data_IF_266931248784
#
_entry.id   IF_266931248784
#
_cell.length_a   1.000
_cell.length_b   1.000
_cell.length_c   1.000
_cell.angle_alpha   90.00
_cell.angle_beta   90.00
_cell.angle_gamma   90.00
#
_symmetry.space_group_name_H-M   'P 1'
#
loop_
_entity.id
_entity.type
_entity.pdbx_description
1 polymer ?
#
# COMPACT_ATOMS: atom_id res chain seq x y z
N UNK A 1 -28.45 43.01 28.01
CA UNK A 1 -26.80 43.11 27.69
C UNK A 1 -26.26 41.94 28.58
N UNK A 2 -26.07 41.08 27.40
CA UNK A 2 -25.68 39.52 27.54
C UNK A 2 -23.80 39.81 27.71
N UNK A 3 -22.94 39.08 28.18
CA UNK A 3 -21.40 39.48 28.27
C UNK A 3 -21.16 38.10 27.10
N UNK A 4 -20.19 38.80 26.32
CA UNK A 4 -19.20 37.67 25.30
C UNK A 4 -18.44 36.89 25.80
N UNK A 5 -19.02 35.62 25.35
CA UNK A 5 -18.18 34.57 25.90
C UNK A 5 -16.95 34.58 24.95
N UNK A 6 -15.62 35.01 25.69
CA UNK A 6 -14.61 34.77 24.81
C UNK A 6 -14.00 33.36 24.59
N UNK A 7 -14.28 32.81 23.62
CA UNK A 7 -13.94 31.33 22.98
C UNK A 7 -12.02 31.41 23.55
N UNK A 8 -11.61 30.49 24.71
CA UNK A 8 -10.21 30.50 24.66
C UNK A 8 -9.77 29.65 23.67
N UNK A 9 -9.49 29.78 22.89
CA UNK A 9 -8.17 29.20 21.95
C UNK A 9 -7.01 29.00 22.90
N UNK A 10 -7.52 27.55 22.59
CA UNK A 10 -6.15 26.88 23.46
C UNK A 10 -5.35 27.04 22.51
N UNK A 11 -4.01 27.37 22.72
CA UNK A 11 -2.97 27.55 22.39
C UNK A 11 -2.56 26.02 21.92
N UNK A 12 -2.32 25.63 20.78
CA UNK A 12 -1.57 24.64 20.43
C UNK A 12 -0.35 24.61 20.42
N UNK A 13 0.26 23.68 21.04
CA UNK A 13 1.71 24.37 21.38
C UNK A 13 2.40 23.76 19.91
N UNK A 14 3.33 24.87 19.21
CA UNK A 14 3.98 25.03 17.95
C UNK A 14 5.23 24.02 18.41
N UNK A 15 5.65 22.51 18.52
CA UNK A 15 6.58 22.06 18.42
C UNK A 15 7.62 23.05 17.76
N UNK A 16 8.32 23.56 19.17
CA UNK A 16 9.46 24.10 18.62
C UNK A 16 10.81 22.92 17.95
N UNK A 17 11.09 23.53 16.72
CA UNK A 17 12.16 22.60 15.79
C UNK A 17 13.27 22.54 16.56
N UNK A 18 13.65 23.98 16.67
CA UNK A 18 15.16 24.10 17.16
C UNK A 18 15.83 23.65 18.70
N UNK A 19 14.60 22.66 19.38
CA UNK A 19 15.73 22.22 20.45
C UNK A 19 15.70 20.76 20.20
N UNK A 20 14.88 20.23 18.67
CA UNK A 20 14.69 18.42 18.26
C UNK A 20 16.54 17.97 17.76
N UNK A 21 16.84 17.11 18.09
CA UNK A 21 17.81 16.62 17.17
C UNK A 21 17.51 16.57 15.57
N UNK A 22 18.56 17.17 14.67
CA UNK A 22 18.20 16.96 13.68
C UNK A 22 17.32 15.94 12.75
N UNK A 23 17.72 14.91 13.21
CA UNK A 23 17.68 13.38 12.33
C UNK A 23 16.12 13.18 12.70
N UNK A 24 15.23 13.76 13.95
CA UNK A 24 14.06 13.61 14.72
C UNK A 24 13.31 14.06 14.18
N UNK A 25 14.01 15.19 13.90
CA UNK A 25 12.62 16.39 12.97
C UNK A 25 11.93 16.04 11.97
N UNK A 26 12.23 15.16 10.85
CA UNK A 26 11.35 14.40 10.20
C UNK A 26 10.31 13.60 10.65
N UNK A 27 10.54 12.85 11.65
CA UNK A 27 9.40 12.03 11.94
C UNK A 27 8.77 12.67 12.98
N UNK A 28 9.01 13.91 13.89
CA UNK A 28 7.94 14.47 14.23
C UNK A 28 7.32 15.12 13.55
N UNK A 29 7.50 15.86 11.94
CA UNK A 29 6.40 16.35 10.94
C UNK A 29 5.57 15.80 10.84
N UNK A 30 5.99 14.18 10.32
CA UNK A 30 5.19 13.34 9.76
C UNK A 30 4.39 12.74 11.12
N UNK A 31 4.25 12.60 12.02
CA UNK A 31 3.92 12.29 13.09
C UNK A 31 2.53 13.30 13.29
N UNK A 32 2.67 14.11 13.40
CA UNK A 32 2.02 15.88 13.55
C UNK A 32 1.37 16.13 12.20
N UNK A 33 1.67 15.64 11.08
CA UNK A 33 0.71 15.46 10.05
C UNK A 33 -0.31 14.77 10.00
N UNK A 34 -0.04 13.05 10.69
CA UNK A 34 -0.80 12.11 10.42
C UNK A 34 -1.98 12.68 11.57
N UNK A 35 -1.49 13.04 12.28
CA UNK A 35 -2.57 13.48 13.53
C UNK A 35 -3.09 14.34 13.20
N UNK A 36 -3.34 15.34 12.66
CA UNK A 36 -3.84 16.21 12.12
C UNK A 36 -5.04 16.14 10.89
N UNK A 37 -4.12 15.11 10.25
CA UNK A 37 -5.16 14.38 8.96
C UNK A 37 -6.30 13.08 9.75
N UNK A 38 -6.08 12.60 10.55
CA UNK A 38 -6.68 12.08 11.31
C UNK A 38 -7.83 12.77 11.92
N UNK A 39 -7.43 13.49 12.59
CA UNK A 39 -8.54 14.35 13.38
C UNK A 39 -9.22 15.38 12.54
N UNK A 40 -8.86 15.56 11.47
CA UNK A 40 -10.12 16.17 10.51
C UNK A 40 -10.40 14.96 9.64
N UNK A 41 -10.54 14.12 9.91
CA UNK A 41 -11.73 13.00 9.27
C UNK A 41 -12.69 12.44 10.30
N UNK A 42 -12.20 12.50 11.91
CA UNK A 42 -12.87 12.28 12.74
C UNK A 42 -13.69 13.54 12.65
N UNK A 43 -13.53 14.91 12.92
CA UNK A 43 -14.18 15.69 13.14
C UNK A 43 -15.38 15.74 12.48
N UNK A 44 -15.28 15.90 10.54
CA UNK A 44 -15.80 15.25 9.64
C UNK A 44 -17.34 14.51 10.04
N UNK A 45 -16.96 13.19 10.20
CA UNK A 45 -17.74 12.21 10.75
C UNK A 45 -18.46 12.23 11.89
N UNK A 46 -18.25 13.32 13.00
CA UNK A 46 -18.94 13.75 13.93
C UNK A 46 -20.04 14.59 13.68
N UNK A 47 -19.54 15.36 12.72
CA UNK A 47 -20.80 16.45 12.34
C UNK A 47 -21.14 15.98 10.99
N UNK A 48 -21.14 14.46 10.50
CA UNK A 48 -22.05 14.03 9.89
C UNK A 48 -22.44 14.92 8.61
N UNK A 49 -20.81 15.15 8.12
CA UNK A 49 -20.52 15.84 6.74
C UNK A 49 -20.96 14.79 5.62
N UNK A 50 -21.58 15.35 4.68
CA UNK A 50 -21.47 14.56 3.37
C UNK A 50 -20.41 14.16 2.50
N UNK A 51 -19.64 14.98 3.23
CA UNK A 51 -17.81 14.54 2.79
C UNK A 51 -16.94 14.04 3.54
N UNK A 52 -17.54 13.59 5.10
CA UNK A 52 -17.10 12.63 5.93
C UNK A 52 -16.34 11.19 5.14
N UNK A 53 -15.07 11.04 4.93
CA UNK A 53 -14.15 10.28 3.98
C UNK A 53 -14.22 9.00 5.23
N UNK A 54 -14.10 7.71 4.76
CA UNK A 54 -14.17 6.42 5.44
C UNK A 54 -12.60 6.30 6.51
N UNK A 55 -12.67 6.04 7.80
CA UNK A 55 -11.03 5.67 7.97
C UNK A 55 -10.40 4.82 7.45
N UNK A 56 -10.67 3.96 6.13
CA UNK A 56 -10.57 2.24 5.92
C UNK A 56 -9.95 2.84 4.64
N UNK A 57 -11.01 3.38 3.44
CA UNK A 57 -10.56 3.26 2.18
C UNK A 57 -10.39 4.99 1.83
N UNK A 58 -10.53 5.75 2.72
CA UNK A 58 -10.62 7.27 2.61
C UNK A 58 -11.16 7.84 1.48
N UNK A 59 -12.27 7.07 0.92
CA UNK A 59 -13.20 7.85 -0.31
C UNK A 59 -14.62 8.20 0.86
N UNK A 60 -15.44 8.72 0.07
CA UNK A 60 -16.07 9.78 0.74
C UNK A 60 -17.41 8.67 1.52
N UNK A 61 -17.49 8.39 2.65
CA UNK A 61 -18.24 6.85 3.21
C UNK A 61 -19.59 7.16 2.83
N UNK A 62 -20.35 8.05 2.58
CA UNK A 62 -22.04 7.71 2.17
C UNK A 62 -22.47 7.61 1.02
N UNK A 63 -21.22 7.86 0.07
CA UNK A 63 -21.52 7.53 -1.46
C UNK A 63 -20.64 6.35 -2.05
N UNK A 64 -19.13 6.95 -1.99
CA UNK A 64 -18.10 6.23 -2.41
C UNK A 64 -17.07 4.92 -2.34
N UNK A 65 -17.57 4.96 -0.55
CA UNK A 65 -17.09 3.33 0.36
C UNK A 65 -17.21 2.31 -0.67
N UNK A 66 -15.79 1.72 -0.87
CA UNK A 66 -15.79 0.53 -1.03
C UNK A 66 -15.63 -0.28 -0.19
N UNK A 67 -15.67 -0.65 0.86
CA UNK A 67 -15.23 -1.20 2.05
C UNK A 67 -15.70 -2.73 2.27
N UNK A 68 -17.00 -2.58 1.85
CA UNK A 68 -17.80 -3.42 2.43
C UNK A 68 -17.56 -4.37 1.18
N UNK A 69 -17.29 -4.21 0.21
CA UNK A 69 -17.19 -4.95 -1.47
C UNK A 69 -15.64 -5.91 -1.20
N UNK A 70 -14.66 -4.90 -0.37
CA UNK A 70 -13.15 -5.53 -0.39
C UNK A 70 -13.77 -6.12 0.62
N UNK A 71 -14.03 -6.15 1.89
CA UNK A 71 -14.66 -7.33 2.71
C UNK A 71 -14.98 -8.40 2.36
N UNK A 72 -16.30 -8.64 1.04
CA UNK A 72 -16.58 -9.61 0.45
C UNK A 72 -15.46 -10.37 -0.68
N UNK A 73 -14.45 -9.78 -1.03
CA UNK A 73 -13.67 -10.21 -1.84
C UNK A 73 -12.29 -11.16 -0.53
N UNK A 74 -12.46 -10.36 0.64
CA UNK A 74 -11.22 -10.60 1.41
C UNK A 74 -11.60 -11.75 2.52
N UNK A 75 -13.12 -11.97 2.03
CA UNK A 75 -13.74 -13.10 2.57
C UNK A 75 -13.25 -14.67 1.60
N UNK A 76 -13.37 -14.51 0.67
CA UNK A 76 -13.29 -15.20 -0.60
C UNK A 76 -11.48 -15.75 -0.41
N UNK A 77 -10.50 -14.38 -0.32
CA UNK A 77 -9.20 -14.86 -0.08
C UNK A 77 -8.35 -15.62 0.91
N UNK A 78 -9.37 -15.41 2.32
CA UNK A 78 -9.09 -16.25 3.55
C UNK A 78 -9.11 -17.48 3.44
N UNK A 79 -9.95 -18.03 2.72
CA UNK A 79 -9.95 -19.86 2.59
C UNK A 79 -9.05 -20.09 1.12
N UNK A 80 -8.42 -19.31 0.72
CA UNK A 80 -7.64 -20.03 -0.52
C UNK A 80 -5.73 -19.81 0.75
N UNK A 81 -4.89 -21.33 0.62
CA UNK A 81 -3.96 -21.51 1.07
C UNK A 81 -3.71 -21.30 -0.31
N UNK A 82 -2.21 -20.94 -0.19
CA UNK A 82 -0.86 -20.82 -0.95
C UNK A 82 0.50 -20.98 -0.18
N UNK A 83 1.22 -21.89 -0.84
CA UNK A 83 3.03 -21.79 -0.48
C UNK A 83 3.84 -21.96 -1.68
N UNK A 84 4.76 -20.90 -1.32
CA UNK A 84 5.26 -20.83 0.02
C UNK A 84 4.40 -19.59 0.71
N UNK A 85 4.12 -19.47 2.23
CA UNK A 85 3.52 -18.01 2.94
C UNK A 85 4.42 -17.32 2.64
N UNK A 86 3.51 -16.55 1.57
CA UNK A 86 3.81 -14.84 1.51
C UNK A 86 3.11 -14.24 2.77
N UNK A 87 4.07 -13.35 2.67
CA UNK A 87 4.24 -11.83 4.11
C UNK A 87 4.00 -10.70 3.26
N UNK A 88 3.50 -10.09 3.10
CA UNK A 88 3.43 -8.27 2.68
C UNK A 88 4.27 -7.15 3.60
N UNK A 89 5.04 -6.51 3.08
CA UNK A 89 5.87 -5.69 4.44
C UNK A 89 5.83 -4.29 3.59
N UNK A 90 4.52 -3.80 3.37
CA UNK A 90 4.36 -2.50 2.61
C UNK A 90 5.11 -1.19 3.42
N UNK A 91 6.15 -0.83 2.95
CA UNK A 91 6.79 0.52 3.34
C UNK A 91 5.59 1.65 3.01
N UNK A 92 5.29 2.69 3.35
CA UNK A 92 4.71 3.71 2.62
C UNK A 92 4.62 5.12 2.84
N UNK A 93 5.16 5.80 1.98
CA UNK A 93 5.02 7.16 1.78
C UNK A 93 4.36 7.65 2.58
N UNK A 94 4.31 8.61 3.79
CA UNK A 94 3.39 9.38 4.55
C UNK A 94 2.23 9.86 3.93
N UNK A 95 2.83 10.63 2.94
CA UNK A 95 1.82 11.50 1.59
C UNK A 95 1.30 10.79 0.92
N UNK A 96 0.94 9.38 1.05
CA UNK A 96 0.37 8.71 0.02
C UNK A 96 -1.09 7.94 1.33
N UNK A 97 -0.70 7.93 2.44
CA UNK A 97 -1.36 7.28 3.35
C UNK A 97 -3.02 7.48 2.88
N UNK A 98 -3.17 8.90 2.93
CA UNK A 98 -5.13 9.29 3.12
C UNK A 98 -5.49 9.69 1.52
N UNK A 99 -5.07 9.08 0.47
CA UNK A 99 -5.32 8.82 -0.35
C UNK A 99 -6.11 8.55 -1.44
N UNK A 100 -7.19 8.94 -1.60
CA UNK A 100 -8.36 8.33 -2.46
C UNK A 100 -7.98 7.26 -3.29
N UNK A 101 -6.82 7.73 -4.02
CA UNK A 101 -6.67 6.53 -5.23
C UNK A 101 -5.23 5.81 -4.89
N UNK A 102 -5.04 6.00 -3.86
CA UNK A 102 -3.63 4.63 -3.31
C UNK A 102 -4.34 3.43 -3.70
N UNK A 103 -3.43 2.76 -4.34
CA UNK A 103 -4.01 1.20 -4.39
C UNK A 103 -2.97 -0.10 -3.26
N UNK A 104 -2.39 1.00 -3.16
CA UNK A 104 -1.30 -0.04 -1.44
C UNK A 104 -2.00 -0.01 -0.23
N UNK A 105 -3.29 0.66 -0.14
CA UNK A 105 -4.38 0.24 1.08
C UNK A 105 -5.36 -0.45 0.49
N UNK A 106 -5.42 -1.12 -0.49
CA UNK A 106 -6.08 -2.28 -0.79
C UNK A 106 -5.44 -3.34 -0.22
N UNK A 107 -4.05 -3.98 -0.77
CA UNK A 107 -3.38 -4.77 -0.13
C UNK A 107 -3.52 -5.10 0.99
N UNK A 108 -3.01 -3.80 1.68
CA UNK A 108 -3.71 -3.74 3.58
C UNK A 108 -5.15 -4.26 4.02
N UNK A 109 -6.03 -3.93 3.38
CA UNK A 109 -7.34 -4.53 3.46
C UNK A 109 -7.85 -5.82 3.14
N UNK A 110 -7.47 -6.25 1.87
CA UNK A 110 -8.00 -7.25 1.61
C UNK A 110 -6.78 -8.63 1.90
N UNK A 111 -5.56 -8.97 2.13
CA UNK A 111 -3.99 -9.15 2.07
C UNK A 111 -4.28 -10.06 3.44
N UNK A 112 -4.42 -10.97 4.25
CA UNK A 112 -4.57 -11.57 5.59
C UNK A 112 -2.87 -11.04 6.12
N UNK A 113 -2.31 -11.19 5.46
CA UNK A 113 -0.98 -11.42 6.00
C UNK A 113 0.17 -10.23 5.36
N UNK A 114 -0.57 -9.18 5.53
CA UNK A 114 -0.04 -7.59 4.94
C UNK A 114 0.38 -7.05 6.38
N UNK A 115 1.25 -6.20 6.20
CA UNK A 115 1.48 -5.44 7.46
C UNK A 115 2.00 -4.05 6.65
N UNK A 116 1.39 -3.23 7.05
CA UNK A 116 1.93 -1.78 6.76
C UNK A 116 3.00 -0.92 7.60
N UNK A 117 3.71 -0.37 7.42
CA UNK A 117 4.88 0.54 7.58
C UNK A 117 4.63 2.05 7.06
N UNK A 118 4.66 3.36 7.89
CA UNK A 118 4.76 4.41 7.42
C UNK A 118 5.93 5.21 7.44
N UNK A 119 6.58 5.23 6.49
CA UNK A 119 7.97 5.56 6.32
C UNK A 119 8.27 7.23 6.74
N UNK A 120 9.10 7.46 8.01
CA UNK A 120 9.08 8.87 8.83
C UNK A 120 8.69 8.54 10.33
N UNK A 121 7.40 7.31 9.83
CA UNK A 121 7.14 7.27 11.35
C UNK A 121 8.36 6.40 12.53
N UNK A 122 8.53 7.06 13.26
CA UNK A 122 9.60 6.13 13.73
C UNK A 122 9.52 4.94 14.50
N UNK A 123 8.47 4.55 15.12
CA UNK A 123 7.99 3.63 15.84
C UNK A 123 7.89 2.24 14.48
N UNK A 124 7.14 2.46 13.53
CA UNK A 124 7.07 1.90 12.43
C UNK A 124 8.20 1.74 11.95
N UNK A 125 9.66 2.42 11.63
CA UNK A 125 10.60 1.88 10.96
C UNK A 125 11.22 0.95 11.66
N UNK A 126 11.41 1.34 13.31
CA UNK A 126 11.92 0.55 14.47
C UNK A 126 11.24 -1.12 14.47
N UNK A 127 9.88 -1.20 14.28
CA UNK A 127 9.61 -2.49 13.88
C UNK A 127 9.58 -2.83 12.63
N UNK A 128 9.69 -2.46 11.46
CA UNK A 128 10.03 -2.62 10.03
C UNK A 128 11.57 -3.55 10.21
N UNK A 129 12.53 -2.40 11.13
CA UNK A 129 13.83 -3.15 11.54
C UNK A 129 13.99 -4.36 11.84
N UNK A 130 13.19 -4.38 12.51
CA UNK A 130 13.17 -5.65 13.83
C UNK A 130 12.86 -7.04 13.24
N UNK A 131 11.47 -6.58 12.51
CA UNK A 131 11.17 -7.91 11.31
C UNK A 131 12.31 -8.73 10.55
N UNK A 132 13.39 -7.41 9.90
CA UNK A 132 14.04 -7.50 8.70
C UNK A 132 15.04 -8.46 9.66
N UNK A 133 15.53 -7.92 10.50
CA UNK A 133 16.90 -8.33 11.68
C UNK A 133 16.33 -9.97 11.97
N UNK A 134 15.20 -10.39 12.27
CA UNK A 134 14.92 -11.71 12.05
C UNK A 134 14.64 -12.81 11.41
N UNK A 135 14.48 -12.59 10.13
CA UNK A 135 14.03 -12.51 8.71
C UNK A 135 15.28 -12.37 7.44
N UNK A 136 16.50 -11.80 7.69
CA UNK A 136 17.27 -11.66 6.66
C UNK A 136 17.49 -12.59 5.46
N UNK A 137 16.96 -13.70 5.62
CA UNK A 137 17.56 -15.12 4.25
C UNK A 137 16.84 -14.72 3.65
N UNK A 138 14.93 -14.33 4.04
CA UNK A 138 14.16 -15.08 3.57
C UNK A 138 13.22 -13.68 3.05
N UNK A 139 13.29 -12.51 2.99
CA UNK A 139 13.41 -11.13 2.62
C UNK A 139 13.60 -10.82 1.10
N UNK A 140 13.01 -10.53 0.39
CA UNK A 140 13.21 -9.96 -0.90
C UNK A 140 12.31 -8.78 -1.06
N UNK A 141 13.04 -7.46 -1.68
CA UNK A 141 12.80 -6.11 -2.02
C UNK A 141 11.96 -6.10 -3.57
N UNK A 142 11.03 -5.94 -3.23
CA UNK A 142 10.31 -5.15 -4.98
C UNK A 142 10.56 -4.17 -5.59
N UNK A 143 11.80 -3.46 -6.09
CA UNK A 143 12.02 -2.54 -6.32
C UNK A 143 13.05 -2.53 -7.68
N UNK A 144 12.94 -2.22 -8.83
CA UNK A 144 13.66 -2.49 -10.15
C UNK A 144 15.07 -1.31 -9.99
N UNK A 145 16.13 -1.96 -9.80
CA UNK A 145 17.35 -1.49 -10.03
C UNK A 145 18.64 -2.14 -11.03
N UNK A 146 19.40 -1.19 -11.44
CA UNK A 146 20.26 -1.80 -12.41
C UNK A 146 20.98 -3.60 -12.08
N UNK A 147 21.07 -3.66 -10.71
CA UNK A 147 21.68 -5.16 -10.48
C UNK A 147 20.38 -5.68 -9.68
N UNK A 148 19.43 -5.22 -10.05
CA UNK A 148 17.98 -5.88 -9.28
C UNK A 148 18.28 -7.98 -9.88
N UNK A 149 17.42 -8.55 -9.27
CA UNK A 149 17.15 -10.46 -10.19
C UNK A 149 15.78 -10.56 -10.04
N UNK A 150 15.71 -11.22 -11.20
CA UNK A 150 14.43 -11.70 -11.34
C UNK A 150 13.94 -13.00 -10.13
N UNK A 151 12.61 -12.88 -9.40
CA UNK A 151 11.96 -13.66 -8.83
C UNK A 151 12.57 -14.82 -9.12
N UNK A 152 12.78 -15.46 -10.31
CA UNK A 152 13.23 -16.13 -10.15
C UNK A 152 14.78 -16.85 -9.98
N UNK A 153 15.75 -16.20 -11.12
CA UNK A 153 16.96 -16.10 -10.06
C UNK A 153 17.40 -16.25 -8.45
N UNK A 154 16.43 -15.71 -7.48
CA UNK A 154 16.40 -14.97 -6.23
C UNK A 154 15.95 -16.29 -5.78
N UNK A 155 14.87 -16.66 -6.16
CA UNK A 155 14.45 -18.04 -5.30
C UNK A 155 15.05 -19.53 -5.71
N UNK A 156 15.69 -19.67 -7.28
CA UNK A 156 16.57 -20.45 -7.35
C UNK A 156 17.79 -20.88 -6.22
N UNK A 157 17.88 -19.21 -5.85
CA UNK A 157 19.38 -19.15 -5.18
C UNK A 157 19.13 -19.46 -3.22
N UNK A 158 18.31 -19.23 -3.20
CA UNK A 158 17.70 -19.26 -1.55
C UNK A 158 17.26 -20.39 -0.95
N UNK A 159 16.87 -21.76 -2.67
CA UNK A 159 16.37 -23.04 -2.30
C UNK A 159 17.45 -23.69 -2.13
N UNK A 160 18.13 -23.51 -3.27
CA UNK A 160 19.85 -23.75 -3.34
C UNK A 160 20.60 -23.80 -1.79
N UNK A 161 20.38 -22.71 -1.40
CA UNK A 161 21.52 -22.71 -0.22
C UNK A 161 20.60 -23.17 0.84
N UNK A 162 19.34 -23.23 0.79
CA UNK A 162 18.94 -23.91 1.98
C UNK A 162 18.59 -25.76 1.68
N UNK A 163 18.41 -26.26 0.93
CA UNK A 163 18.88 -27.26 0.04
C UNK A 163 20.48 -27.89 0.98
N UNK A 164 21.12 -27.11 0.44
CA UNK A 164 23.05 -27.42 0.77
C UNK A 164 23.02 -27.31 2.22
N UNK A 165 22.61 -26.74 2.77
CA UNK A 165 22.54 -26.37 4.40
C UNK A 165 22.19 -27.41 5.33
N UNK A 166 20.73 -27.91 4.67
CA UNK A 166 20.10 -28.78 5.30
C UNK A 166 20.88 -30.31 5.62
N UNK A 167 21.74 -30.62 4.56
CA UNK A 167 22.51 -31.79 4.02
C UNK A 167 23.62 -31.72 5.77
N UNK A 168 23.54 -30.77 6.01
CA UNK A 168 25.12 -30.39 7.04
C UNK A 168 24.43 -30.77 8.50
N UNK A 169 23.67 -30.07 8.84
CA UNK A 169 23.44 -30.20 10.49
C UNK A 169 22.28 -30.92 10.66
N UNK A 170 22.01 -32.10 9.80
CA UNK A 170 20.97 -33.13 10.34
C UNK A 170 19.48 -32.86 11.21
N UNK A 171 19.63 -31.27 11.06
CA UNK A 171 17.22 -30.98 11.34
C UNK A 171 16.87 -31.66 10.23
N UNK A 172 15.97 -31.81 10.14
CA UNK A 172 14.41 -32.15 8.96
C UNK A 172 14.98 -32.27 7.62
N UNK A 173 15.06 -33.28 7.52
CA UNK A 173 15.37 -33.42 6.32
C UNK A 173 14.40 -33.69 4.96
N UNK A 174 13.86 -32.52 4.55
CA UNK A 174 13.21 -32.69 3.71
C UNK A 174 13.47 -33.21 2.29
N UNK A 175 12.56 -34.19 2.46
CA UNK A 175 13.28 -35.54 1.02
C UNK A 175 12.48 -34.55 0.24
N UNK A 176 12.18 -33.40 -0.38
CA UNK A 176 11.68 -32.66 -1.78
C UNK A 176 12.02 -31.04 -1.71
N UNK A 177 12.19 -30.60 -2.92
CA UNK A 177 11.63 -29.05 -2.78
C UNK A 177 10.21 -28.80 -2.94
N UNK A 178 9.56 -29.42 -3.00
CA UNK A 178 7.84 -29.15 -2.79
C UNK A 178 7.70 -29.31 -1.14
N UNK A 179 8.69 -29.96 -0.43
CA UNK A 179 8.36 -30.46 1.02
C UNK A 179 8.68 -28.67 1.47
N UNK A 180 10.19 -28.35 1.44
CA UNK A 180 11.01 -27.38 1.59
C UNK A 180 9.60 -26.10 1.05
N UNK A 181 9.29 -25.82 0.47
CA UNK A 181 8.37 -24.96 -0.41
C UNK A 181 6.86 -25.09 0.78
N UNK A 182 6.31 -26.28 0.95
CA UNK A 182 5.10 -25.84 1.47
C UNK A 182 5.11 -25.05 3.04
N UNK A 183 6.56 -25.56 3.70
CA UNK A 183 6.67 -24.40 5.09
C UNK A 183 7.67 -23.55 5.15
N UNK A 184 8.08 -23.25 3.95
CA UNK A 184 8.46 -22.15 3.62
C UNK A 184 7.87 -20.87 4.11
N UNK A 185 8.39 -19.42 4.17
CA UNK A 185 7.92 -18.71 4.25
C UNK A 185 8.51 -17.18 3.99
N UNK A 186 8.41 -16.77 3.09
CA UNK A 186 9.17 -15.20 2.47
C UNK A 186 8.08 -13.95 2.60
N UNK A 187 9.48 -13.14 3.10
CA UNK A 187 8.58 -11.60 3.21
C UNK A 187 9.43 -11.11 1.86
N UNK A 188 7.96 -9.95 1.64
CA UNK A 188 8.23 -8.87 0.38
C UNK A 188 8.01 -7.26 0.94
N UNK A 189 8.82 -7.03 0.94
CA UNK A 189 8.90 -5.87 0.93
C UNK A 189 8.28 -5.30 -0.47
N UNK A 190 7.89 -4.23 -0.10
CA UNK A 190 6.92 -3.18 -1.39
C UNK A 190 7.03 -1.72 -0.90
N UNK A 191 7.55 -0.51 -1.84
CA UNK A 191 7.79 0.64 -1.54
C UNK A 191 6.66 1.50 -2.16
N UNK A 192 5.55 1.45 -1.13
CA UNK A 192 4.59 2.35 -2.07
C UNK A 192 4.56 3.90 -2.10
N UNK A 193 4.44 4.62 -3.23
CA UNK A 193 4.84 6.28 -3.38
C UNK A 193 5.31 6.19 -4.69
N UNK A 194 5.36 7.42 -5.00
CA UNK A 194 6.14 7.86 -6.35
C UNK A 194 7.43 7.23 -6.37
N UNK A 195 8.38 7.74 -7.56
CA UNK A 195 9.18 7.28 -7.78
C UNK A 195 10.34 7.44 -7.08
N UNK A 196 10.12 9.00 -6.80
CA UNK A 196 11.55 9.46 -6.14
C UNK A 196 11.11 9.23 -4.96
N UNK A 197 9.97 8.99 -4.35
CA UNK A 197 9.51 8.76 -2.75
C UNK A 197 10.18 7.52 -2.81
N UNK A 198 9.74 6.30 -3.17
CA UNK A 198 10.22 4.90 -3.41
C UNK A 198 11.74 4.79 -3.23
N UNK A 199 12.63 5.59 -4.32
CA UNK A 199 14.02 5.56 -4.32
C UNK A 199 14.36 5.83 -2.87
N UNK A 200 13.90 6.98 -2.72
CA UNK A 200 14.29 7.77 -0.97
C UNK A 200 14.02 6.34 0.04
N UNK A 201 12.83 6.09 -0.20
CA UNK A 201 12.92 4.46 0.93
C UNK A 201 13.75 3.41 0.70
N UNK A 202 14.21 3.00 -0.70
CA UNK A 202 15.18 2.15 -0.88
C UNK A 202 16.26 2.14 -0.24
N UNK A 203 16.68 3.53 -0.03
CA UNK A 203 18.15 3.45 0.86
C UNK A 203 17.98 3.29 2.03
N UNK A 204 17.35 3.35 2.39
CA UNK A 204 16.96 2.82 4.04
C UNK A 204 16.96 1.30 4.21
N UNK A 205 16.37 0.98 3.25
CA UNK A 205 16.91 -0.57 3.34
C UNK A 205 17.75 -1.00 3.27
N UNK A 206 18.10 -2.30 4.03
CA UNK A 206 19.64 -2.92 4.06
C UNK A 206 20.18 -3.23 2.73
N UNK A 207 21.52 -3.03 2.22
CA UNK A 207 21.32 -3.47 0.82
C UNK A 207 21.74 -5.16 0.82
N UNK A 208 21.74 -6.09 1.98
CA UNK A 208 22.04 -7.61 1.80
C UNK A 208 20.36 -7.81 1.22
N UNK A 209 19.49 -7.34 1.07
CA UNK A 209 18.41 -7.72 0.94
C UNK A 209 17.85 -7.45 -0.45
N UNK A 210 17.84 -8.94 -0.52
CA UNK A 210 17.98 -9.00 -2.33
C UNK A 210 16.69 -7.83 -3.25
N UNK A 211 17.10 -7.22 -4.03
CA UNK A 211 16.45 -6.13 -5.08
C UNK A 211 15.78 -6.91 -6.52
N UNK A 212 14.47 -7.57 -6.38
CA UNK A 212 13.71 -8.20 -7.63
C UNK A 212 13.30 -6.89 -8.17
N UNK A 213 12.94 -7.04 -9.93
CA UNK A 213 12.46 -6.79 -10.59
C UNK A 213 11.49 -7.64 -10.84
N UNK A 214 9.90 -6.92 -10.94
CA UNK A 214 9.17 -7.63 -12.00
C UNK A 214 9.24 -7.05 -13.47
N UNK A 215 9.50 -8.05 -14.41
CA UNK A 215 9.32 -8.06 -15.49
C UNK A 215 7.78 -8.06 -15.96
N UNK A 216 7.08 -6.82 -16.06
CA UNK A 216 5.40 -6.71 -16.70
C UNK A 216 5.87 -6.56 -18.28
N UNK A 217 5.44 -6.99 -19.44
CA UNK A 217 5.15 -7.37 -20.84
C UNK A 217 4.45 -5.87 -21.19
N UNK A 218 3.13 -5.40 -20.26
CA UNK A 218 2.31 -4.80 -20.32
C UNK A 218 2.13 -3.38 -19.90
N UNK A 219 1.20 -2.70 -20.24
CA UNK A 219 1.02 -1.42 -19.64
C UNK A 219 0.34 -1.64 -18.49
N UNK A 220 0.31 -0.39 -17.48
CA UNK A 220 -0.31 -0.60 -16.36
C UNK A 220 -1.96 -0.67 -16.81
N UNK A 221 -2.81 -1.36 -16.37
CA UNK A 221 -4.67 -1.12 -16.19
C UNK A 221 -5.05 -0.05 -15.41
N UNK A 222 -4.23 0.41 -14.29
CA UNK A 222 -4.54 1.68 -13.85
C UNK A 222 -4.16 3.09 -14.89
N UNK A 223 -4.39 2.78 -15.81
CA UNK A 223 -4.15 4.41 -16.90
C UNK A 223 -5.39 5.04 -16.43
N UNK A 224 -6.13 4.83 -16.37
CA UNK A 224 -7.35 6.28 -16.52
C UNK A 224 -7.15 7.06 -15.08
N UNK A 225 -6.38 6.75 -14.17
CA UNK A 225 -6.14 7.59 -13.08
C UNK A 225 -4.90 8.07 -12.84
N UNK A 226 -3.51 7.71 -13.83
CA UNK A 226 -2.47 8.28 -13.52
C UNK A 226 -2.51 9.18 -14.93
N UNK A 227 -1.63 10.70 -14.79
CA UNK A 227 -1.54 11.25 -15.74
C UNK A 227 -0.03 11.14 -16.55
N UNK A 228 0.74 10.08 -16.34
CA UNK A 228 1.48 9.65 -16.89
C UNK A 228 1.69 7.78 -17.00
N UNK A 229 1.44 7.40 -18.02
CA UNK A 229 1.34 6.04 -18.50
C UNK A 229 2.78 5.68 -19.07
N UNK A 230 3.79 5.81 -18.52
CA UNK A 230 4.81 5.25 -19.19
C UNK A 230 4.89 3.31 -18.54
N UNK A 231 5.91 2.57 -19.47
CA UNK A 231 6.05 1.28 -19.55
C UNK A 231 7.01 1.02 -18.39
N UNK A 232 6.12 0.34 -17.14
CA UNK A 232 6.63 -0.17 -16.34
C UNK A 232 6.18 0.72 -14.95
N UNK A 233 5.24 1.66 -15.00
CA UNK A 233 4.76 2.28 -13.67
C UNK A 233 3.30 1.79 -13.62
N UNK A 234 3.75 0.27 -13.21
CA UNK A 234 2.48 -0.63 -12.30
C UNK A 234 2.61 0.05 -11.08
N UNK A 235 0.95 -0.30 -10.73
CA UNK A 235 0.25 -0.12 -9.33
C UNK A 235 0.72 -0.53 -8.38
N UNK A 236 1.22 -0.47 -7.10
CA UNK A 236 0.93 -1.52 -5.96
C UNK A 236 0.22 -2.65 -5.58
N UNK A 237 -1.29 -2.74 -6.46
CA UNK A 237 -1.83 -3.75 -6.53
C UNK A 237 -1.36 -4.77 -7.42
N UNK A 238 -1.05 -3.90 -8.48
CA UNK A 238 -0.22 -4.61 -10.16
C UNK A 238 1.04 -5.33 -9.67
N UNK A 239 1.29 -4.63 -8.61
CA UNK A 239 2.98 -5.22 -8.44
C UNK A 239 3.03 -6.38 -7.70
N UNK A 240 1.87 -6.86 -6.94
CA UNK A 240 1.21 -7.79 -6.01
C UNK A 240 1.17 -8.91 -6.89
N UNK A 241 0.06 -8.44 -8.30
CA UNK A 241 -0.45 -9.57 -8.85
C UNK A 241 0.37 -10.28 -9.92
N UNK A 242 1.14 -9.36 -9.97
CA UNK A 242 2.47 -9.71 -11.08
C UNK A 242 3.34 -10.47 -10.55
N UNK A 243 3.84 -10.22 -9.01
CA UNK A 243 4.67 -11.21 -8.45
C UNK A 243 4.08 -12.13 -7.76
N UNK A 244 2.84 -12.39 -7.72
CA UNK A 244 1.88 -13.84 -7.61
C UNK A 244 2.06 -14.78 -9.08
N UNK A 245 2.17 -13.83 -10.39
CA UNK A 245 2.34 -14.51 -11.64
C UNK A 245 4.22 -15.37 -11.76
N UNK A 246 5.14 -14.58 -11.60
CA UNK A 246 6.21 -14.69 -11.47
C UNK A 246 6.20 -15.59 -10.35
N UNK A 247 5.61 -16.24 -9.27
CA UNK A 247 5.64 -17.20 -8.03
C UNK A 247 5.07 -18.28 -8.91
N UNK A 248 3.73 -18.22 -9.64
CA UNK A 248 3.34 -19.40 -10.01
C UNK A 248 4.52 -20.22 -11.20
N UNK A 249 4.90 -18.94 -12.07
CA UNK A 249 5.54 -19.52 -13.31
C UNK A 249 7.14 -20.30 -12.48
N UNK A 250 7.56 -20.06 -11.24
CA UNK A 250 8.60 -20.66 -10.74
C UNK A 250 7.79 -22.16 -9.71
N UNK A 251 6.47 -22.00 -9.11
CA UNK A 251 6.18 -23.07 -8.66
C UNK A 251 5.67 -24.48 -9.72
N UNK A 252 5.49 -24.20 -11.44
CA UNK A 252 5.64 -24.71 -12.27
C UNK A 252 6.27 -25.44 -12.89
N UNK A 253 7.64 -25.23 -12.32
CA UNK A 253 8.86 -26.17 -12.46
C UNK A 253 8.63 -27.46 -11.74
N UNK A 254 8.00 -27.68 -10.58
CA UNK A 254 8.10 -28.34 -9.40
C UNK A 254 6.75 -29.21 -9.59
N UNK A 255 6.31 -29.59 -11.07
CA UNK A 255 4.86 -30.05 -10.79
C UNK A 255 3.98 -30.25 -9.79
N UNK A 256 3.60 -29.27 -9.61
CA UNK A 256 2.60 -28.83 -8.58
C UNK A 256 1.08 -29.41 -8.92
N UNK A 257 0.97 -30.37 -7.91
CA UNK A 257 -0.41 -30.32 -8.35
C UNK A 257 -1.44 -30.59 -7.34
N UNK A 258 -1.45 -29.45 -5.85
CA UNK A 258 -1.78 -29.26 -5.14
C UNK A 258 -3.31 -28.39 -4.69
N UNK A 259 -3.12 -27.68 -6.24
CA UNK A 259 -4.05 -26.85 -6.16
C UNK A 259 -3.53 -25.28 -6.11
N UNK A 260 -2.17 -25.24 -5.36
CA UNK A 260 -2.15 -24.18 -4.70
C UNK A 260 -1.65 -23.05 -6.12
N UNK A 261 -1.32 -23.26 -7.22
CA UNK A 261 -1.35 -22.62 -8.48
C UNK A 261 -2.40 -21.73 -8.75
N UNK A 262 -3.65 -22.79 -9.09
CA UNK A 262 -5.02 -22.14 -9.08
C UNK A 262 -5.32 -21.06 -7.61
N UNK A 263 -4.96 -21.70 -7.00
CA UNK A 263 -5.09 -20.76 -5.79
C UNK A 263 -4.32 -18.76 -6.08
N UNK A 264 -3.39 -19.29 -6.30
CA UNK A 264 -2.16 -18.11 -6.28
C UNK A 264 -3.08 -17.29 -7.69
N UNK A 265 -3.40 -18.09 -8.57
CA UNK A 265 -4.29 -17.63 -10.27
C UNK A 265 -5.37 -16.60 -9.83
N UNK A 266 -6.65 -17.15 -8.73
CA UNK A 266 -7.69 -16.73 -7.92
C UNK A 266 -7.08 -15.54 -7.51
N UNK A 267 -6.26 -15.41 -6.35
CA UNK A 267 -5.72 -14.36 -5.42
C UNK A 267 -5.57 -13.24 -6.64
N UNK A 268 -4.62 -13.52 -7.89
CA UNK A 268 -4.27 -12.56 -8.64
C UNK A 268 -5.57 -11.85 -9.28
N UNK A 269 -6.70 -12.77 -9.79
CA UNK A 269 -7.68 -12.16 -10.41
C UNK A 269 -8.61 -11.21 -9.60
N UNK A 270 -8.43 -11.89 -8.04
CA UNK A 270 -9.34 -11.15 -7.06
C UNK A 270 -8.75 -9.80 -6.84
N UNK A 271 -7.01 -9.60 -6.90
CA UNK A 271 -6.49 -8.60 -6.58
C UNK A 271 -7.05 -7.51 -8.00
N UNK A 272 -6.90 -7.69 -8.90
CA UNK A 272 -7.30 -6.99 -10.20
C UNK A 272 -8.91 -6.72 -10.05
N UNK A 273 -9.66 -7.52 -9.48
CA UNK A 273 -11.19 -6.88 -9.46
C UNK A 273 -11.32 -5.94 -8.64
N UNK A 274 -10.65 -5.98 -7.59
CA UNK A 274 -10.20 -5.07 -6.32
C UNK A 274 -9.51 -3.77 -6.91
N UNK A 275 -9.03 -3.56 -7.63
CA UNK A 275 -8.12 -2.48 -8.58
C UNK A 275 -9.67 -2.14 -9.33
N UNK A 276 -10.19 -2.74 -9.83
CA UNK A 276 -11.22 -2.09 -10.86
C UNK A 276 -11.93 -1.40 -9.89
N UNK A 277 -12.83 -1.80 -8.83
CA UNK A 277 -13.66 -1.56 -7.91
C UNK A 277 -12.99 -0.24 -7.25
N UNK A 278 -12.04 -0.05 -6.73
CA UNK A 278 -11.44 1.01 -6.46
C UNK A 278 -11.39 1.92 -7.53
N UNK A 279 -10.93 2.11 -8.90
CA UNK A 279 -10.87 3.14 -10.47
C UNK A 279 -11.93 3.73 -10.60
N UNK A 280 -13.39 2.74 -10.26
CA UNK A 280 -14.54 3.03 -10.66
C UNK A 280 -15.15 4.06 -9.35
N UNK A 281 -14.97 4.02 -8.13
CA UNK A 281 -15.29 4.76 -7.21
C UNK A 281 -14.46 6.15 -6.85
N UNK A 282 -13.18 6.45 -7.36
CA UNK A 282 -12.17 7.45 -7.34
C UNK A 282 -12.56 8.30 -8.69
N UNK A 283 -13.22 7.32 -9.73
CA UNK A 283 -13.82 8.53 -10.60
C UNK A 283 -14.67 9.15 -10.60
N UNK A 284 -15.78 7.90 -9.91
CA UNK A 284 -17.74 8.62 -9.92
C UNK A 284 -16.95 9.64 -8.66
N UNK A 285 -16.23 9.76 -7.48
CA UNK A 285 -16.12 10.88 -7.17
C UNK A 285 -14.88 11.88 -7.07
N UNK A 286 -13.96 11.71 -7.76
CA UNK A 286 -13.87 13.26 -8.74
C UNK A 286 -14.77 13.66 -9.59
N UNK A 287 -15.26 13.41 -10.62
CA UNK A 287 -16.64 13.76 -11.06
C UNK A 287 -17.59 14.28 -10.79
N UNK A 288 -18.25 13.85 -9.33
CA UNK A 288 -18.90 14.79 -8.26
C UNK A 288 -18.08 16.00 -7.43
N UNK A 289 -17.06 16.12 -7.50
CA UNK A 289 -16.26 17.01 -6.55
C UNK A 289 -15.94 17.81 -7.55
N UNK A 290 -15.21 17.64 -8.64
CA UNK A 290 -15.47 18.71 -9.95
C UNK A 290 -17.05 19.34 -10.33
N UNK A 291 -17.74 18.59 -10.54
CA UNK A 291 -19.46 19.15 -10.75
C UNK A 291 -20.11 19.71 -9.60
N UNK A 292 -19.58 19.71 -8.69
CA UNK A 292 -19.89 20.56 -7.32
C UNK A 292 -19.29 22.23 -7.18
N UNK A 293 -17.71 21.73 -7.37
CA UNK A 293 -17.07 22.96 -7.59
C UNK A 293 -17.51 23.84 -8.72
N UNK A 294 -17.96 23.30 -10.14
CA UNK A 294 -18.15 24.08 -10.78
C UNK A 294 -19.73 24.57 -10.81
N UNK A 295 -20.75 23.71 -10.23
CA UNK A 295 -21.90 24.47 -9.44
C UNK A 295 -21.76 25.66 -8.80
N UNK A 296 -21.19 25.59 -7.61
CA UNK A 296 -20.84 26.60 -7.16
C UNK A 296 -20.21 27.71 -7.23
N UNK A 297 -19.22 27.46 -8.44
CA UNK A 297 -18.58 28.49 -8.87
C UNK A 297 -19.93 29.35 -9.75
N UNK A 298 -20.53 28.37 -10.67
CA UNK A 298 -21.60 28.99 -11.47
C UNK A 298 -22.44 29.90 -10.06
N UNK A 299 -23.17 29.22 -9.34
CA UNK A 299 -24.00 29.38 -8.69
C UNK A 299 -23.14 31.09 -8.06
N UNK A 300 -22.23 31.28 -7.68
CA UNK A 300 -21.00 32.35 -7.26
C UNK A 300 -20.98 33.84 -8.05
N UNK A 301 -20.89 32.99 -9.69
CA UNK A 301 -21.43 33.95 -10.62
C UNK A 301 -23.05 34.75 -10.98
N UNK A 302 -23.65 33.55 -10.35
CA UNK A 302 -25.33 34.17 -10.49
C UNK A 302 -25.34 35.19 -9.95
N UNK A 303 -24.86 35.19 -8.74
CA UNK A 303 -25.18 35.68 -7.08
C UNK A 303 -24.15 37.25 -7.32
N UNK A 304 -23.32 37.10 -7.99
CA UNK A 304 -22.69 38.55 -8.36
C UNK A 304 -23.07 38.93 -9.15
N UNK A 305 -23.91 38.51 -10.56
CA UNK A 305 -24.81 39.43 -11.35
C UNK A 305 -25.82 39.42 -11.01
N UNK A 306 -26.46 39.21 -9.97
CA UNK A 306 -27.87 39.77 -9.20
C UNK A 306 -27.34 40.87 -8.43
N UNK A 307 -26.23 40.69 -8.14
CA UNK A 307 -26.00 42.42 -7.00
C UNK A 307 -25.63 43.43 -7.84
N UNK A 308 -24.51 42.98 -8.91
CA UNK A 308 -23.92 44.06 -10.13
C UNK A 308 -25.62 44.66 -11.02
N UNK A 309 -26.68 44.14 -10.88
CA UNK A 309 -28.08 44.09 -11.84
C UNK A 309 -29.36 44.94 -10.99
N UNK A 310 -28.73 45.59 -9.72
CA UNK A 310 -29.63 46.02 -9.26
C UNK A 310 -29.00 47.51 -8.75
N UNK A 311 -28.32 48.06 -9.16
CA UNK A 311 -27.68 49.35 -9.55
C UNK A 311 -28.26 50.14 -10.41
#
# INVERSE_FOLDING_TARGET
MFPKCRSNKSTVEILSLSNVRPQDRYSLVVEYKFKKSMKEIQTKKYEKSDFAKCEKCFLIKKSYCICSELDCVRYNLLNLEIYPIIEILMVMDHREIFKSSNTGKIINLIIPNCQTFIYGLKEDMLRLFDIIEKNKNDMLLLFPERNSKTFLEVMDEIFYNRMNFNKFEGELEYKSISSLLKYSRIFIIILDGTWSQAKNMNKNIPRYIPRVRITSKDISDFGPLRKQTKIGNISTIETVSLFLNDMKSFLLKFEDKSGNIENIDTISKLLLKCLDILIRNVLSQCKREYLSEVLMNRNERKFLKNIDGNI
#
